data_IF_276245601885
#
_entry.id   IF_276245601885
#
_cell.length_a   1.000
_cell.length_b   1.000
_cell.length_c   1.000
_cell.angle_alpha   90.00
_cell.angle_beta   90.00
_cell.angle_gamma   90.00
#
_symmetry.space_group_name_H-M   'P 1'
#
loop_
_entity.id
_entity.type
_entity.pdbx_description
1 polymer ?
#
# COMPACT_ATOMS: atom_id res chain seq x y z
N UNK A 1 -18.79 -23.09 19.58
CA UNK A 1 -18.50 -22.76 18.36
C UNK A 1 -17.91 -21.33 18.31
N UNK A 2 -16.53 -20.96 17.97
CA UNK A 2 -16.27 -19.64 17.30
C UNK A 2 -16.27 -19.51 16.06
N UNK A 3 -16.90 -18.47 15.70
CA UNK A 3 -17.04 -18.34 14.04
C UNK A 3 -16.08 -17.64 14.09
N UNK A 4 -14.61 -17.83 13.51
CA UNK A 4 -13.73 -16.76 13.35
C UNK A 4 -14.00 -15.86 12.34
N UNK A 5 -14.57 -14.49 12.87
CA UNK A 5 -14.99 -13.49 12.64
C UNK A 5 -13.46 -13.00 11.19
N UNK A 6 -13.52 -13.41 10.03
CA UNK A 6 -12.73 -13.18 9.42
C UNK A 6 -12.82 -11.45 8.74
N UNK A 7 -11.49 -10.84 9.53
CA UNK A 7 -11.80 -9.24 9.50
C UNK A 7 -10.90 -9.03 7.92
N UNK A 8 -11.97 -8.66 7.08
CA UNK A 8 -12.11 -8.23 5.89
C UNK A 8 -10.95 -6.87 5.66
N UNK A 9 -9.48 -6.81 5.29
CA UNK A 9 -8.76 -5.33 5.40
C UNK A 9 -8.86 -4.85 3.81
N UNK A 10 -9.50 -3.69 3.52
CA UNK A 10 -9.33 -3.60 2.54
C UNK A 10 -8.15 -2.27 2.66
N UNK A 11 -7.52 -2.50 1.37
CA UNK A 11 -6.42 -1.48 1.20
C UNK A 11 -6.55 -0.34 0.21
N UNK A 12 -6.50 1.10 0.54
CA UNK A 12 -6.60 1.69 -0.20
C UNK A 12 -5.46 2.29 -0.70
N UNK A 13 -5.22 2.90 -1.87
CA UNK A 13 -4.03 2.96 -2.87
C UNK A 13 -4.39 4.16 -3.18
N UNK A 14 -3.56 5.58 -3.22
CA UNK A 14 -3.74 6.40 -3.99
C UNK A 14 -2.14 6.45 -4.85
N UNK A 15 -2.42 6.73 -6.59
CA UNK A 15 -1.17 6.55 -7.16
C UNK A 15 -1.23 8.23 -7.88
N UNK A 16 0.31 8.73 -7.08
CA UNK A 16 0.91 10.55 -7.94
C UNK A 16 1.70 10.49 -8.49
N UNK A 17 1.07 10.41 -9.69
CA UNK A 17 2.44 10.99 -10.66
C UNK A 17 2.77 12.68 -10.98
N UNK A 18 3.68 13.21 -10.69
CA UNK A 18 3.66 14.10 -11.18
C UNK A 18 2.92 15.13 -10.30
N UNK A 19 2.45 14.94 -9.14
CA UNK A 19 1.48 15.33 -8.44
C UNK A 19 0.08 15.31 -8.84
N UNK A 20 -0.35 14.74 -9.72
CA UNK A 20 -1.41 14.14 -10.46
C UNK A 20 -2.25 13.15 -9.77
N UNK A 21 -2.98 13.04 -9.20
CA UNK A 21 -3.72 11.60 -8.99
C UNK A 21 -4.33 10.61 -10.38
N UNK A 22 -3.61 9.42 -10.01
CA UNK A 22 -4.25 8.82 -11.02
C UNK A 22 -4.96 7.88 -11.05
N UNK A 23 -6.24 7.65 -11.56
CA UNK A 23 -7.05 6.42 -11.05
C UNK A 23 -6.56 5.08 -11.61
N UNK A 24 -6.58 4.42 -10.09
CA UNK A 24 -5.96 2.76 -9.99
C UNK A 24 -7.31 1.88 -10.08
N UNK A 25 -6.79 1.28 -10.96
CA UNK A 25 -8.18 0.01 -11.41
C UNK A 25 -7.92 -0.80 -10.24
N UNK A 26 -9.14 -1.77 -9.83
CA UNK A 26 -8.71 -2.75 -8.86
C UNK A 26 -7.69 -3.92 -8.89
N UNK A 27 -6.93 -4.51 -10.19
CA UNK A 27 -6.20 -4.73 -10.04
C UNK A 27 -4.66 -4.14 -9.61
N UNK A 28 -4.42 -2.97 -9.86
CA UNK A 28 -3.31 -2.14 -9.27
C UNK A 28 -3.38 -2.19 -7.85
N UNK A 29 -4.54 -1.60 -7.69
CA UNK A 29 -4.87 -1.02 -5.80
C UNK A 29 -4.53 -2.78 -5.62
N UNK A 30 -4.66 -3.75 -5.41
CA UNK A 30 -4.48 -5.07 -4.93
C UNK A 30 -3.14 -5.26 -4.72
N UNK A 31 -2.33 -5.19 -6.40
CA UNK A 31 -1.24 -5.48 -6.89
C UNK A 31 0.10 -5.02 -5.58
N UNK A 32 -0.53 -3.46 -5.41
CA UNK A 32 0.44 -2.31 -5.42
C UNK A 32 0.15 -2.24 -3.55
N UNK A 33 -0.94 -2.00 -3.24
CA UNK A 33 -1.34 -2.16 -1.40
C UNK A 33 -0.76 -3.59 -0.98
N UNK A 34 -0.61 -4.83 -1.67
CA UNK A 34 -0.59 -6.19 -0.88
C UNK A 34 1.15 -6.16 -0.99
N UNK A 35 1.84 -5.34 -2.11
CA UNK A 35 3.31 -5.38 -2.38
C UNK A 35 4.20 -4.34 -1.25
N UNK A 36 2.89 -3.45 -0.84
CA UNK A 36 3.38 -2.21 0.07
C UNK A 36 3.58 -2.59 1.08
N UNK A 37 2.04 -3.23 1.95
CA UNK A 37 1.92 -3.53 2.79
C UNK A 37 2.72 -4.99 3.51
N UNK A 38 2.97 -5.58 2.40
CA UNK A 38 4.39 -7.04 2.73
C UNK A 38 5.63 -6.34 3.12
N UNK A 39 5.78 -5.44 2.30
CA UNK A 39 7.20 -4.55 2.35
C UNK A 39 7.37 -4.03 3.37
N UNK A 40 6.55 -3.16 4.08
CA UNK A 40 6.10 -2.12 5.46
C UNK A 40 6.38 -3.34 6.64
N UNK A 41 5.95 -4.58 6.78
CA UNK A 41 5.53 -5.59 7.89
C UNK A 41 6.87 -6.44 7.98
N UNK A 42 7.62 -6.01 7.18
CA UNK A 42 9.51 -6.55 6.94
C UNK A 42 10.29 -5.24 7.84
N UNK A 43 9.78 -3.90 7.60
CA UNK A 43 10.88 -3.15 8.50
C UNK A 43 10.46 -3.43 9.74
N UNK A 44 12.02 -2.94 10.44
CA UNK A 44 11.96 -3.10 11.41
C UNK A 44 11.54 -1.59 12.53
N UNK A 45 10.73 -1.73 13.11
CA UNK A 45 10.19 -0.63 14.12
C UNK A 45 8.89 0.28 13.73
N UNK A 46 8.10 -0.76 12.56
CA UNK A 46 6.78 -0.10 12.21
C UNK A 46 5.87 -0.87 13.43
N UNK A 47 4.95 -0.55 13.73
CA UNK A 47 4.10 -1.30 14.71
C UNK A 47 2.97 -1.95 13.29
N UNK A 48 2.16 -3.28 14.21
CA UNK A 48 1.45 -4.06 13.47
C UNK A 48 -0.18 -3.05 12.76
N UNK A 49 -0.17 -2.12 13.76
CA UNK A 49 -2.01 -1.17 13.75
C UNK A 49 -1.49 0.29 12.95
N UNK A 50 -0.47 0.22 11.86
CA UNK A 50 -0.32 1.28 11.18
C UNK A 50 -1.58 1.69 10.04
N UNK A 51 -2.45 3.01 10.18
CA UNK A 51 -3.54 3.43 9.79
C UNK A 51 -3.46 3.98 8.30
N UNK A 52 -2.20 4.61 7.86
CA UNK A 52 -1.66 5.17 6.57
C UNK A 52 -0.82 4.66 6.62
N UNK A 53 0.52 4.55 5.25
CA UNK A 53 1.58 4.62 4.63
C UNK A 53 1.60 5.70 3.38
N UNK A 54 2.80 6.18 3.49
CA UNK A 54 3.39 6.90 2.51
C UNK A 54 4.78 6.38 1.97
N UNK A 55 4.47 6.16 0.52
CA UNK A 55 5.68 6.05 -0.09
C UNK A 55 6.00 6.70 -1.22
N UNK A 56 7.72 7.35 -1.33
CA UNK A 56 8.16 8.17 -2.39
C UNK A 56 8.68 7.52 -3.14
N UNK A 57 8.76 7.28 -4.41
CA UNK A 57 9.51 7.37 -5.39
C UNK A 57 10.08 8.09 -6.10
N UNK A 58 11.06 8.57 -6.28
CA UNK A 58 11.98 9.38 -7.34
C UNK A 58 12.43 8.68 -8.50
N UNK A 59 12.11 9.22 -9.80
CA UNK A 59 12.79 8.47 -10.64
C UNK A 59 14.08 9.66 -11.36
N UNK A 60 15.63 9.32 -11.31
CA UNK A 60 16.02 10.10 -11.89
C UNK A 60 16.63 9.58 -13.21
N UNK A 61 16.87 10.58 -14.04
CA UNK A 61 17.25 10.00 -15.22
C UNK A 61 18.75 10.84 -15.30
N UNK A 62 19.39 10.14 -15.96
CA UNK A 62 20.91 10.30 -16.12
C UNK A 62 21.02 10.07 -17.88
N UNK A 63 21.43 11.55 -18.39
CA UNK A 63 21.52 11.29 -19.50
C UNK A 63 23.01 11.29 -20.10
#
# INVERSE_FOLDING_TARGET
MNEKMEVKVEVEVAILVDGEEVEANEFVQTLIGRAVAGAVSALKGVKEEWEELEVRVKRRTYS
#
